data_IF_750168017503
#
_entry.id   IF_750168017503
#
_cell.length_a   1.000
_cell.length_b   1.000
_cell.length_c   1.000
_cell.angle_alpha   90.00
_cell.angle_beta   90.00
_cell.angle_gamma   90.00
#
_symmetry.space_group_name_H-M   'P 1'
#
loop_
_entity.id
_entity.type
_entity.pdbx_description
1 polymer ?
#
# COMPACT_ATOMS: atom_id res chain seq x y z
N UNK A 1 -20.59 -5.29 -1.30
CA UNK A 1 -19.97 -4.17 -1.72
C UNK A 1 -18.02 -4.50 -1.62
N UNK A 2 -17.67 -5.25 -0.77
CA UNK A 2 -16.04 -5.22 -0.98
C UNK A 2 -15.52 -5.81 -2.19
N UNK A 3 -16.26 -7.05 -2.53
CA UNK A 3 -15.67 -7.67 -3.93
C UNK A 3 -15.95 -6.60 -4.74
N UNK A 4 -16.53 -5.69 -4.98
CA UNK A 4 -16.47 -5.12 -5.84
C UNK A 4 -16.04 -3.67 -6.00
N UNK A 5 -15.27 -3.17 -4.37
CA UNK A 5 -13.73 -2.51 -4.66
C UNK A 5 -12.82 -3.04 -4.86
N UNK A 6 -12.39 -4.44 -4.00
CA UNK A 6 -11.14 -4.93 -4.59
C UNK A 6 -11.34 -5.43 -5.72
N UNK A 7 -12.29 -5.60 -6.83
CA UNK A 7 -12.04 -5.48 -8.01
C UNK A 7 -11.55 -4.51 -8.96
N UNK A 8 -12.46 -3.10 -8.75
CA UNK A 8 -12.28 -2.06 -9.15
C UNK A 8 -10.59 -1.28 -8.80
N UNK A 9 -10.19 -1.61 -7.88
CA UNK A 9 -9.11 -1.71 -7.36
C UNK A 9 -7.74 -2.60 -7.94
N UNK A 10 -8.34 -3.85 -8.18
CA UNK A 10 -7.67 -4.65 -9.02
C UNK A 10 -7.54 -4.54 -10.51
N UNK A 11 -8.56 -3.85 -11.20
CA UNK A 11 -8.65 -3.27 -12.28
C UNK A 11 -7.61 -2.40 -12.65
N UNK A 12 -7.88 -1.28 -11.40
CA UNK A 12 -6.90 -0.28 -11.89
C UNK A 12 -5.56 -0.05 -11.52
N UNK A 13 -5.19 -1.04 -10.89
CA UNK A 13 -3.96 -1.95 -10.50
C UNK A 13 -3.30 -2.54 -11.84
N UNK A 14 -4.01 -3.16 -12.64
CA UNK A 14 -3.78 -3.93 -13.92
C UNK A 14 -3.67 -2.94 -14.91
N UNK A 15 -4.64 -1.82 -14.65
CA UNK A 15 -4.07 -0.78 -16.10
C UNK A 15 -3.00 -0.20 -16.12
N UNK A 16 -2.55 0.11 -14.13
CA UNK A 16 -1.34 0.85 -14.18
C UNK A 16 -0.45 -0.24 -14.61
N UNK A 17 -0.36 -1.35 -14.00
CA UNK A 17 0.71 -2.45 -14.26
C UNK A 17 0.98 -2.57 -15.83
N UNK A 18 -0.03 -2.98 -16.37
CA UNK A 18 0.15 -3.28 -17.88
C UNK A 18 0.21 -2.02 -18.74
N UNK A 19 -0.11 -0.58 -18.18
CA UNK A 19 0.87 0.24 -19.00
C UNK A 19 2.34 0.12 -19.02
N UNK A 20 2.74 0.29 -17.34
CA UNK A 20 4.05 0.06 -17.23
C UNK A 20 4.36 -1.05 -18.03
N UNK A 21 4.11 -2.32 -18.06
CA UNK A 21 4.44 -3.18 -18.75
C UNK A 21 5.05 -3.37 -20.42
N UNK A 22 3.73 -2.14 -21.42
CA UNK A 22 3.51 -1.40 -22.37
C UNK A 22 4.99 -0.59 -22.70
N UNK A 23 6.04 0.25 -21.48
CA UNK A 23 6.45 0.78 -21.74
C UNK A 23 8.41 0.31 -21.24
N UNK A 24 8.03 -0.48 -20.71
CA UNK A 24 9.14 -0.89 -20.25
C UNK A 24 9.44 -2.34 -20.70
N UNK A 25 10.97 -2.44 -21.83
CA UNK A 25 11.18 -4.38 -22.28
C UNK A 25 11.03 -5.51 -20.97
N UNK A 26 10.33 -5.25 -20.08
CA UNK A 26 10.54 -6.43 -19.17
C UNK A 26 9.11 -6.01 -18.04
N UNK A 27 8.53 -7.07 -17.65
CA UNK A 27 7.37 -7.33 -16.63
C UNK A 27 7.59 -7.17 -15.01
N UNK A 28 7.75 -6.21 -14.43
CA UNK A 28 7.77 -5.94 -13.78
C UNK A 28 6.32 -6.61 -12.27
N UNK A 29 6.69 -7.86 -12.13
CA UNK A 29 6.31 -8.71 -10.81
C UNK A 29 6.67 -8.08 -10.03
N UNK A 30 5.93 -6.93 -9.43
CA UNK A 30 6.15 -6.88 -7.74
C UNK A 30 5.39 -7.58 -6.75
N UNK A 31 5.86 -8.73 -6.09
CA UNK A 31 5.47 -9.43 -4.89
C UNK A 31 5.73 -8.46 -4.08
N UNK A 32 4.55 -7.86 -3.14
CA UNK A 32 5.08 -7.68 -1.76
C UNK A 32 4.93 -8.96 -0.73
N UNK A 33 5.83 -9.35 -0.75
CA UNK A 33 6.36 -10.80 0.30
C UNK A 33 5.43 -9.74 2.35
N UNK A 34 4.64 -10.30 3.01
CA UNK A 34 3.75 -10.57 3.75
C UNK A 34 3.38 -9.10 3.75
N UNK A 35 2.68 -8.31 2.83
CA UNK A 35 2.41 -7.10 2.27
C UNK A 35 1.69 -6.74 4.24
N UNK A 36 0.96 -7.13 4.46
CA UNK A 36 -0.41 -7.04 5.52
C UNK A 36 0.79 -6.35 6.85
N UNK A 37 1.91 -7.17 6.84
CA UNK A 37 3.14 -7.11 8.10
C UNK A 37 3.83 -6.09 7.67
N UNK A 38 3.47 -5.27 6.30
CA UNK A 38 4.60 -4.07 5.95
C UNK A 38 3.78 -2.71 6.38
N UNK A 39 2.81 -2.64 6.50
CA UNK A 39 1.86 -1.44 6.53
C UNK A 39 2.67 -0.45 7.38
N UNK A 40 2.90 0.81 7.21
CA UNK A 40 3.29 1.44 8.52
C UNK A 40 2.18 2.19 8.72
N UNK A 41 1.71 2.51 10.14
CA UNK A 41 0.54 3.06 10.66
C UNK A 41 0.71 4.37 10.52
N UNK A 42 1.67 5.30 10.34
CA UNK A 42 1.49 6.41 10.63
C UNK A 42 1.35 6.87 8.86
N UNK A 43 2.48 6.37 8.16
CA UNK A 43 1.62 6.50 6.56
C UNK A 43 0.03 6.16 6.52
N UNK A 44 -0.24 5.51 7.21
CA UNK A 44 -1.58 5.20 6.87
C UNK A 44 -2.45 5.82 7.24
N UNK A 45 -2.32 6.86 8.78
CA UNK A 45 -2.86 7.46 9.22
C UNK A 45 -2.99 8.39 8.20
N UNK A 46 -1.60 9.33 7.74
CA UNK A 46 -1.84 10.30 6.97
C UNK A 46 -2.39 10.23 5.81
N UNK A 47 -2.78 8.67 4.97
CA UNK A 47 -3.75 8.55 3.66
C UNK A 47 -4.98 8.93 4.60
N UNK A 48 -5.69 8.07 5.38
CA UNK A 48 -6.56 8.30 5.95
C UNK A 48 -6.90 10.25 6.12
N UNK A 49 -5.84 11.10 6.84
CA UNK A 49 -5.93 12.66 6.35
C UNK A 49 -6.54 13.19 4.96
N UNK A 50 -5.64 12.71 4.05
CA UNK A 50 -5.80 12.93 2.77
C UNK A 50 -6.90 12.72 2.26
N UNK A 51 -7.44 11.74 2.33
CA UNK A 51 -9.05 10.69 2.08
C UNK A 51 -9.98 11.52 2.79
N UNK A 52 -9.63 13.04 3.60
CA UNK A 52 -10.67 13.29 3.99
C UNK A 52 -11.48 12.92 5.49
N UNK A 53 -10.91 11.96 5.84
CA UNK A 53 -11.30 11.37 7.74
C UNK A 53 -11.16 12.39 8.24
N UNK A 54 -11.94 12.32 9.49
CA UNK A 54 -12.22 13.16 10.50
C UNK A 54 -11.06 12.64 11.35
N UNK A 55 -11.26 13.52 12.47
CA UNK A 55 -9.04 12.95 13.29
C UNK A 55 -10.08 12.21 14.17
N UNK A 56 -11.02 12.14 14.83
CA UNK A 56 -11.94 11.08 15.48
C UNK A 56 -11.97 9.91 15.32
N UNK A 57 -12.05 9.52 13.76
CA UNK A 57 -11.92 8.24 12.76
C UNK A 57 -10.80 7.81 13.14
N UNK A 58 -9.58 8.57 12.68
CA UNK A 58 -7.99 8.31 12.72
C UNK A 58 -7.84 7.82 13.90
N UNK A 59 -8.08 8.93 15.20
CA UNK A 59 -7.20 8.28 16.10
C UNK A 59 -8.25 6.44 16.87
N UNK A 60 -9.15 6.22 16.32
CA UNK A 60 -9.81 4.79 16.50
C UNK A 60 -9.32 4.31 15.69
N UNK A 61 -8.57 4.13 14.77
CA UNK A 61 -8.35 3.31 13.75
C UNK A 61 -6.52 3.11 14.17
N UNK A 62 -5.74 4.15 14.72
CA UNK A 62 -4.47 4.57 15.06
C UNK A 62 -4.47 3.32 16.48
N UNK A 63 -5.77 3.91 17.80
CA UNK A 63 -6.07 2.70 18.27
C UNK A 63 -6.04 1.44 18.17
N UNK A 64 -7.00 1.16 17.38
CA UNK A 64 -7.36 -0.07 16.58
C UNK A 64 -5.99 -0.92 16.43
N UNK A 65 -5.39 -0.14 15.75
CA UNK A 65 -3.38 -0.98 14.99
C UNK A 65 -2.76 -0.95 15.93
N UNK A 66 -2.96 0.14 17.21
CA UNK A 66 -1.92 -0.02 18.39
C UNK A 66 -1.92 -1.55 19.51
N UNK A 67 -3.08 -1.37 19.46
CA UNK A 67 -3.92 -2.40 20.80
C UNK A 67 -3.33 -4.04 20.11
N UNK A 68 -2.51 -4.08 18.90
CA UNK A 68 -2.82 -5.62 18.38
C UNK A 68 -1.20 -6.14 19.26
N UNK A 69 -1.33 -7.03 20.63
CA UNK A 69 -0.57 -7.86 20.79
C UNK A 69 -0.64 -9.24 20.32
N UNK A 70 0.69 -10.09 20.03
CA UNK A 70 1.41 -10.75 19.26
C UNK A 70 2.25 -11.52 20.03
N UNK A 71 1.45 -13.01 20.31
CA UNK A 71 2.32 -13.99 20.86
C UNK A 71 2.89 -15.08 20.49
N UNK A 72 4.44 -15.76 20.55
CA UNK A 72 4.80 -16.56 20.08
C UNK A 72 4.33 -18.43 20.42
N UNK A 73 3.90 -19.09 19.88
CA UNK A 73 3.97 -20.46 20.24
C UNK A 73 5.09 -20.78 20.11
N UNK A 74 5.17 -21.56 21.60
CA UNK A 74 6.38 -22.79 21.89
C UNK A 74 5.65 -24.25 22.05
N UNK A 75 5.45 -25.05 21.32
CA UNK A 75 5.42 -26.51 21.78
C UNK A 75 3.48 -26.19 21.95
N UNK A 76 3.25 -25.46 20.97
CA UNK A 76 1.49 -25.01 21.09
C UNK A 76 1.03 -24.28 22.15
N UNK A 77 2.00 -23.68 22.68
CA UNK A 77 1.70 -22.99 23.79
C UNK A 77 1.80 -21.44 23.62
N UNK A 78 1.22 -20.37 24.23
CA UNK A 78 1.32 -18.91 23.77
C UNK A 78 2.45 -18.68 24.74
N UNK A 79 3.26 -17.81 24.48
CA UNK A 79 4.76 -17.60 25.18
C UNK A 79 5.39 -16.55 24.74
N UNK A 80 5.37 -15.46 25.80
CA UNK A 80 5.41 -13.97 25.35
C UNK A 80 4.76 -13.40 25.02
N UNK A 81 4.38 -12.43 25.33
CA UNK A 81 3.43 -10.99 24.66
C UNK A 81 4.40 -10.01 23.84
N UNK A 82 4.47 -9.51 22.63
CA UNK A 82 4.78 -8.68 21.93
C UNK A 82 3.82 -7.70 21.42
N UNK A 83 4.00 -6.67 21.35
CA UNK A 83 3.26 -5.33 20.47
C UNK A 83 4.44 -4.86 19.19
N UNK A 84 3.24 -5.20 18.14
CA UNK A 84 3.54 -4.79 17.08
C UNK A 84 3.94 -3.24 16.66
N UNK A 85 4.89 -2.06 15.63
CA UNK A 85 5.21 -1.40 15.64
C UNK A 85 4.48 -0.69 13.89
N UNK A 86 3.98 -1.95 13.67
CA UNK A 86 3.74 -1.56 11.93
C UNK A 86 2.91 -2.88 11.87
N UNK A 87 2.16 -3.00 11.05
CA UNK A 87 1.18 -3.96 9.82
C UNK A 87 -0.06 -3.93 10.32
N UNK A 88 -1.16 -5.11 9.27
CA UNK A 88 -1.83 -5.32 9.67
C UNK A 88 -2.87 -6.70 10.24
N UNK A 89 -3.55 -6.75 11.26
CA UNK A 89 -3.34 -8.17 11.50
C UNK A 89 -4.74 -9.13 10.41
N UNK A 90 -3.69 -9.66 9.80
CA UNK A 90 -4.52 -11.05 9.26
C UNK A 90 -5.82 -11.49 10.11
N UNK A 91 -6.90 -11.57 9.31
CA UNK A 91 -8.32 -12.02 9.89
C UNK A 91 -9.12 -11.18 11.12
N UNK A 92 -8.07 -9.84 11.37
CA UNK A 92 -9.04 -8.42 11.60
C UNK A 92 -10.04 -8.17 10.17
N UNK A 93 -11.63 -8.40 10.79
CA UNK A 93 -12.50 -7.20 9.52
C UNK A 93 -12.10 -6.15 8.94
N UNK A 94 -10.91 -5.21 9.75
CA UNK A 94 -11.12 -3.84 9.70
C UNK A 94 -9.59 -3.71 8.64
N UNK A 95 -8.58 -4.76 8.57
CA UNK A 95 -7.52 -4.82 7.85
C UNK A 95 -7.68 -4.79 6.54
N UNK A 96 -8.39 -5.58 5.37
CA UNK A 96 -8.55 -5.18 4.18
C UNK A 96 -9.37 -3.83 4.15
N UNK A 97 -9.97 -3.16 4.45
CA UNK A 97 -10.06 -1.90 4.59
C UNK A 97 -8.75 -0.74 4.30
N UNK A 98 -8.23 -0.95 5.45
CA UNK A 98 -7.42 -0.22 5.57
C UNK A 98 -5.84 -0.02 4.76
N UNK A 99 -5.50 -2.03 4.43
CA UNK A 99 -4.68 -1.98 3.44
C UNK A 99 -5.37 -1.36 1.96
N UNK A 100 -6.19 -1.16 1.64
CA UNK A 100 -7.25 -1.00 0.54
C UNK A 100 -6.67 0.39 0.46
N UNK A 101 -6.47 1.61 1.57
CA UNK A 101 -6.15 3.03 1.58
C UNK A 101 -5.00 2.75 1.49
N UNK A 102 -3.52 2.11 2.00
CA UNK A 102 -2.65 2.18 1.88
C UNK A 102 -2.36 1.85 0.29
N UNK A 103 -2.45 1.16 -0.09
CA UNK A 103 -2.67 0.09 -2.03
C UNK A 103 -3.31 1.44 -3.02
N UNK A 104 -4.55 2.08 -2.48
CA UNK A 104 -4.61 3.15 -3.52
C UNK A 104 -4.09 4.46 -3.73
N UNK A 105 -2.78 4.88 -2.16
CA UNK A 105 -2.53 5.84 -2.07
C UNK A 105 -0.55 5.28 -2.55
N UNK A 106 -0.60 4.34 -2.39
CA UNK A 106 0.75 2.96 -3.16
C UNK A 106 0.24 3.66 -4.81
N UNK A 107 -0.50 3.09 -5.43
CA UNK A 107 -1.50 3.03 -7.09
C UNK A 107 -1.17 4.79 -7.29
N UNK A 108 -1.33 5.79 -6.60
CA UNK A 108 -1.33 7.16 -6.82
C UNK A 108 0.40 7.33 -6.87
N UNK A 109 1.15 7.19 -6.53
CA UNK A 109 2.08 7.22 -6.06
C UNK A 109 3.15 6.97 -7.23
N UNK A 110 3.03 5.79 -7.30
CA UNK A 110 2.80 4.64 -9.08
C UNK A 110 2.97 5.24 -10.29
N UNK A 111 1.78 6.24 -10.44
CA UNK A 111 1.44 6.68 -11.19
C UNK A 111 1.93 8.36 -11.36
N UNK A 112 1.89 9.15 -10.37
CA UNK A 112 2.90 10.08 -10.24
C UNK A 112 4.22 10.09 -10.88
N UNK A 113 5.02 9.19 -9.67
CA UNK A 113 6.40 8.55 -10.51
C UNK A 113 6.83 8.33 -12.03
N UNK A 114 5.34 7.71 -12.68
CA UNK A 114 5.43 7.40 -13.76
C UNK A 114 4.94 8.34 -14.95
N UNK A 115 4.06 9.65 -14.45
CA UNK A 115 4.28 10.89 -15.06
C UNK A 115 5.33 11.98 -14.73
N UNK A 116 6.36 11.63 -13.70
CA UNK A 116 7.53 12.49 -13.87
C UNK A 116 8.94 12.06 -14.12
N UNK A 117 8.67 10.76 -14.43
CA UNK A 117 10.00 9.80 -15.04
C UNK A 117 9.91 10.14 -16.57
N UNK A 118 8.76 10.29 -17.12
CA UNK A 118 7.78 9.99 -18.70
C UNK A 118 8.90 11.98 -18.70
N UNK A 119 8.44 12.95 -17.65
CA UNK A 119 8.96 14.29 -18.04
C UNK A 119 10.51 14.40 -17.96
N UNK A 120 11.33 14.13 -16.74
CA UNK A 120 12.40 13.72 -17.10
C UNK A 120 13.18 12.88 -18.48
N UNK A 121 12.26 12.07 -18.61
CA UNK A 121 13.19 11.23 -20.27
C UNK A 121 12.63 12.20 -21.59
N UNK A 122 11.63 12.82 -21.71
CA UNK A 122 11.72 13.50 -22.77
C UNK A 122 12.84 14.82 -22.76
N UNK A 123 13.36 15.03 -21.43
CA UNK A 123 14.39 16.32 -21.10
C UNK A 123 15.24 15.62 -21.90
N UNK A 124 15.56 13.94 -22.02
CA UNK A 124 16.70 13.32 -21.93
C UNK A 124 17.01 13.24 -23.59
N UNK A 125 15.75 12.82 -24.06
CA UNK A 125 15.79 12.63 -25.17
C UNK A 125 15.84 13.79 -26.36
N UNK A 126 15.51 15.37 -25.54
CA UNK A 126 15.61 16.67 -26.23
C UNK A 126 17.42 17.07 -26.47
N UNK A 127 17.82 16.24 -25.55
CA UNK A 127 19.20 16.56 -25.02
C UNK A 127 20.19 15.87 -26.36
N UNK A 128 20.12 14.62 -26.30
CA UNK A 128 20.63 13.20 -27.27
C UNK A 128 20.28 13.51 -29.15
N UNK A 129 19.03 14.36 -29.20
CA UNK A 129 18.85 15.01 -30.70
C UNK A 129 19.52 16.61 -30.62
N UNK A 130 20.32 16.73 -29.62
CA UNK A 130 21.34 18.34 -30.39
C UNK A 130 23.05 18.05 -29.91
N UNK A 131 23.10 16.59 -30.02
CA UNK A 131 24.60 16.43 -30.09
C UNK A 131 25.13 15.47 -31.45
#
# INVERSE_FOLDING_TARGET
>A
MYKLLAKVLANRLKSVMGEIERQQTGLLKMDIEKAFDHVNWDFLMEVMSKMGFGHRWINWMKWCCSTATFSILINGSPSGFFCSSRGLRQEDPLSPYLFLFAMEALSQLLSCARNGALFLASEWEEEEERD
#
